data_IF_688599343695
#
_entry.id   IF_688599343695
#
_cell.length_a   1.000
_cell.length_b   1.000
_cell.length_c   1.000
_cell.angle_alpha   90.00
_cell.angle_beta   90.00
_cell.angle_gamma   90.00
#
_symmetry.space_group_name_H-M   'P 1'
#
loop_
_entity.id
_entity.type
_entity.pdbx_description
1 polymer ?
#
# COMPACT_ATOMS: atom_id res chain seq x y z
N UNK A 1 -9.09 18.41 15.31
CA UNK A 1 -7.96 17.95 15.47
C UNK A 1 -7.44 17.39 14.27
N UNK A 2 -5.95 18.18 13.26
CA UNK A 2 -5.59 17.79 12.44
C UNK A 2 -4.78 16.34 13.08
N UNK A 3 -4.43 15.30 12.38
CA UNK A 3 -3.37 14.46 12.37
C UNK A 3 -1.90 15.26 12.17
N UNK A 4 -1.35 14.91 13.22
CA UNK A 4 -0.11 15.65 12.66
C UNK A 4 1.08 14.12 11.90
N UNK A 5 0.20 13.69 11.17
CA UNK A 5 0.58 12.28 9.86
C UNK A 5 1.66 12.69 9.04
N UNK A 6 3.12 12.70 8.94
CA UNK A 6 4.30 12.87 8.41
C UNK A 6 4.47 11.81 7.12
N UNK A 7 4.23 12.10 5.93
CA UNK A 7 4.43 11.23 5.00
C UNK A 7 5.65 11.90 4.10
N UNK A 8 6.60 11.17 3.19
CA UNK A 8 7.83 11.74 2.15
C UNK A 8 8.27 10.04 1.81
N UNK A 9 9.22 10.04 0.65
CA UNK A 9 9.74 9.14 -0.09
C UNK A 9 10.25 9.00 0.68
N UNK A 10 10.95 7.61 1.14
CA UNK A 10 12.28 6.98 1.68
C UNK A 10 13.47 7.65 1.22
N UNK A 11 14.27 7.82 1.40
CA UNK A 11 15.68 8.55 1.08
C UNK A 11 16.93 7.91 2.11
N UNK A 12 16.52 8.12 3.78
CA UNK A 12 17.87 7.56 4.33
C UNK A 12 17.74 6.68 4.59
N UNK A 13 18.43 4.99 4.87
CA UNK A 13 18.86 4.03 5.26
C UNK A 13 17.45 3.68 6.28
N UNK A 14 17.40 4.52 7.10
CA UNK A 14 16.61 4.12 8.01
C UNK A 14 15.21 4.07 7.74
N UNK A 15 14.73 5.56 6.97
CA UNK A 15 13.61 5.37 6.15
C UNK A 15 13.45 4.20 5.12
N UNK A 16 14.09 3.70 4.20
CA UNK A 16 14.15 2.65 3.96
C UNK A 16 13.67 1.25 4.46
N UNK A 17 14.59 0.97 5.62
CA UNK A 17 14.55 -0.12 6.89
C UNK A 17 13.26 0.24 7.22
N UNK A 18 12.66 1.19 7.34
CA UNK A 18 10.95 1.61 8.01
C UNK A 18 9.83 1.29 7.29
N UNK A 19 10.17 1.20 5.93
CA UNK A 19 8.83 0.93 5.20
C UNK A 19 9.07 -0.52 4.75
N UNK A 20 10.48 -1.12 4.90
CA UNK A 20 10.87 -2.25 4.87
C UNK A 20 10.46 -3.16 5.56
N UNK A 21 10.12 -2.44 6.84
CA UNK A 21 9.49 -3.62 7.66
C UNK A 21 7.95 -3.37 8.07
N UNK A 22 7.24 -2.25 7.57
CA UNK A 22 6.12 -2.09 6.96
C UNK A 22 5.68 -3.51 6.30
N UNK A 23 6.10 -3.08 5.11
CA UNK A 23 5.66 -4.58 4.23
C UNK A 23 6.05 -5.63 4.78
N UNK A 24 7.04 -5.54 5.64
CA UNK A 24 7.05 -7.45 5.83
C UNK A 24 6.60 -7.47 6.92
N UNK A 25 6.02 -7.08 7.84
CA UNK A 25 4.83 -7.21 8.94
C UNK A 25 3.44 -7.33 8.20
N UNK A 26 3.42 -6.94 7.05
CA UNK A 26 1.62 -6.99 6.83
C UNK A 26 1.87 -7.38 5.51
N UNK A 27 3.11 -8.31 4.62
CA UNK A 27 3.14 -9.47 3.87
C UNK A 27 3.87 -10.27 4.18
N UNK A 28 3.87 -10.58 5.78
CA UNK A 28 4.67 -12.05 5.97
C UNK A 28 5.43 -13.44 4.68
N UNK A 29 4.09 -13.27 3.69
CA UNK A 29 4.68 -14.17 3.11
C UNK A 29 5.44 -13.75 1.42
N UNK A 30 6.11 -12.69 1.48
CA UNK A 30 6.39 -12.18 0.41
C UNK A 30 7.69 -11.18 0.97
N UNK A 31 8.54 -11.34 1.69
CA UNK A 31 9.23 -10.62 1.98
C UNK A 31 10.50 -9.76 0.91
N UNK A 32 10.42 -8.65 1.42
CA UNK A 32 11.70 -7.97 0.51
C UNK A 32 12.95 -7.50 1.37
N UNK A 33 13.74 -7.61 0.68
CA UNK A 33 15.04 -7.07 1.05
C UNK A 33 15.12 -5.44 0.60
N UNK A 34 16.11 -5.00 1.32
CA UNK A 34 16.63 -3.61 1.52
C UNK A 34 16.90 -3.05 -0.12
N UNK A 35 17.34 -3.96 -0.87
CA UNK A 35 17.53 -3.30 -2.49
C UNK A 35 16.04 -3.95 -3.26
N UNK A 36 15.34 -4.67 -2.86
CA UNK A 36 14.19 -4.28 -3.41
C UNK A 36 13.10 -3.31 -3.24
N UNK A 37 13.76 -2.79 -1.81
CA UNK A 37 12.80 -1.58 -1.44
C UNK A 37 13.49 -0.64 -2.22
N UNK A 38 14.58 0.15 -2.86
CA UNK A 38 15.58 0.59 -3.33
C UNK A 38 14.68 0.39 -4.72
N UNK A 39 14.74 -0.44 -4.90
CA UNK A 39 14.11 -0.75 -6.48
C UNK A 39 12.69 -0.38 -6.88
N UNK A 40 12.16 -0.50 -5.80
CA UNK A 40 10.30 0.10 -5.55
C UNK A 40 10.35 1.66 -5.43
N UNK A 41 11.72 2.50 -4.94
CA UNK A 41 11.76 3.82 -5.02
C UNK A 41 11.66 4.07 -6.40
N UNK A 42 12.40 3.28 -6.99
CA UNK A 42 12.40 4.13 -8.75
C UNK A 42 11.52 3.76 -9.36
N UNK A 43 10.75 2.30 -9.56
CA UNK A 43 9.74 1.88 -10.54
C UNK A 43 8.54 2.24 -9.62
N UNK A 44 7.96 3.18 -8.47
CA UNK A 44 6.77 3.17 -7.84
C UNK A 44 6.72 4.34 -7.57
N UNK A 45 5.52 4.99 -6.79
CA UNK A 45 5.47 6.05 -5.91
C UNK A 45 5.36 5.06 -4.24
N UNK A 46 6.40 5.19 -3.70
CA UNK A 46 6.32 5.29 -2.27
C UNK A 46 6.53 6.05 -1.29
N UNK A 47 5.42 6.26 -0.14
CA UNK A 47 5.91 6.98 0.90
C UNK A 47 5.59 6.44 2.24
N UNK A 48 6.90 6.67 2.98
CA UNK A 48 6.54 6.34 4.28
C UNK A 48 5.69 6.88 5.39
N UNK A 49 5.06 6.54 6.06
CA UNK A 49 4.28 7.41 7.31
C UNK A 49 4.51 7.50 8.39
N UNK A 50 4.85 8.74 9.37
CA UNK A 50 5.47 8.96 10.24
C UNK A 50 4.25 9.47 11.43
N UNK A 51 4.10 8.87 12.31
CA UNK A 51 3.58 10.18 13.23
C UNK A 51 4.92 10.89 15.05
N UNK A 52 5.06 12.18 14.35
CA UNK A 52 6.30 12.27 15.33
C UNK A 52 7.51 11.33 15.10
N UNK A 53 8.09 10.81 15.63
CA UNK A 53 9.17 9.39 15.25
C UNK A 53 8.47 8.41 15.13
N UNK A 54 7.02 7.53 14.79
CA UNK A 54 6.74 6.48 15.46
C UNK A 54 6.11 5.95 13.54
N UNK A 55 6.59 5.22 13.21
CA UNK A 55 6.57 4.28 12.23
C UNK A 55 4.62 3.90 11.95
N UNK A 56 3.90 4.66 11.38
CA UNK A 56 2.15 4.31 11.19
C UNK A 56 2.43 3.61 10.18
N UNK A 57 2.70 3.29 9.06
CA UNK A 57 2.47 2.81 8.15
C UNK A 57 3.38 2.94 6.54
N UNK A 58 2.58 2.95 5.64
CA UNK A 58 3.38 2.99 3.96
C UNK A 58 2.17 2.98 2.95
N UNK A 59 2.64 3.83 1.59
CA UNK A 59 1.61 3.52 0.42
C UNK A 59 2.45 3.33 -0.79
N UNK A 60 1.65 2.83 -1.52
CA UNK A 60 2.02 2.34 -2.93
C UNK A 60 1.49 2.62 -3.92
N UNK A 61 1.66 3.30 -4.82
CA UNK A 61 1.23 3.26 -6.41
C UNK A 61 1.90 3.25 -7.09
N UNK A 62 1.19 1.62 -7.54
CA UNK A 62 2.15 0.96 -8.81
C UNK A 62 1.50 1.61 -10.38
N UNK A 63 2.61 2.43 -11.51
CA UNK A 63 2.14 2.83 -12.48
C UNK A 63 1.62 1.87 -13.81
N UNK A 64 0.38 2.43 -14.67
CA UNK A 64 0.39 0.87 -15.21
C UNK A 64 1.55 0.92 -16.09
N UNK A 65 1.19 -0.92 -16.64
CA UNK A 65 2.06 -1.10 -17.65
C UNK A 65 1.31 -1.70 -19.03
N UNK A 66 1.97 -1.99 -19.78
CA UNK A 66 1.00 -2.57 -21.06
C UNK A 66 -0.01 -4.07 -20.62
N UNK A 67 0.62 -4.64 -19.53
CA UNK A 67 -0.12 -5.80 -19.36
C UNK A 67 -1.18 -5.24 -18.52
N UNK A 68 -1.13 -4.82 -17.73
CA UNK A 68 -2.07 -4.10 -16.69
C UNK A 68 -2.30 -2.69 -16.88
N UNK A 69 -3.57 -2.00 -17.54
CA UNK A 69 -3.52 -0.59 -17.86
C UNK A 69 -4.14 0.50 -16.07
N UNK A 70 -4.13 -0.32 -15.57
CA UNK A 70 -4.67 -0.11 -14.54
C UNK A 70 -3.52 0.39 -13.02
N UNK A 71 -4.08 1.73 -12.43
CA UNK A 71 -2.99 1.74 -11.69
C UNK A 71 -3.51 1.31 -9.93
N UNK A 72 -2.49 0.82 -9.44
CA UNK A 72 -2.67 -0.24 -8.61
C UNK A 72 -1.98 0.76 -6.99
N UNK A 73 -2.92 1.10 -6.33
CA UNK A 73 -2.80 1.82 -4.77
C UNK A 73 -3.09 1.07 -3.85
N UNK A 74 -1.83 0.94 -3.03
CA UNK A 74 -1.88 0.22 -1.36
C UNK A 74 -1.58 1.08 -0.40
N UNK A 75 -2.42 0.90 0.33
CA UNK A 75 -2.34 1.57 1.90
C UNK A 75 -2.26 0.45 3.01
N UNK A 76 -1.01 0.68 3.66
CA UNK A 76 -0.92 -0.31 4.93
C UNK A 76 -0.79 0.10 5.97
N UNK A 77 -1.00 0.12 6.99
CA UNK A 77 -0.86 0.37 8.28
C UNK A 77 -0.95 -0.47 9.17
N UNK A 78 0.44 -0.70 10.28
CA UNK A 78 0.36 -1.43 11.51
C UNK A 78 -0.20 -1.63 12.31
N UNK A 79 -0.36 -2.59 12.54
CA UNK A 79 -1.76 -3.37 13.53
C UNK A 79 -1.98 -2.05 14.55
N UNK A 80 -0.98 -2.13 15.67
CA UNK A 80 -1.21 -0.77 16.67
C UNK A 80 -1.78 0.67 16.27
N UNK A 81 -1.85 0.86 15.20
CA UNK A 81 -2.09 1.82 14.89
C UNK A 81 -3.84 2.44 13.84
N UNK A 82 -3.84 1.06 13.79
CA UNK A 82 -5.15 1.19 13.30
C UNK A 82 -6.49 1.53 13.64
N UNK A 83 -7.74 1.76 13.03
CA UNK A 83 -8.98 2.15 13.66
C UNK A 83 -8.98 4.03 14.12
N UNK A 84 -7.65 4.55 13.50
CA UNK A 84 -7.47 5.72 14.02
C UNK A 84 -7.68 6.74 12.87
N UNK A 85 -8.01 6.22 11.59
CA UNK A 85 -8.17 7.27 10.45
C UNK A 85 -7.24 7.44 9.61
N UNK A 86 -5.72 6.72 10.06
CA UNK A 86 -4.48 7.07 8.98
C UNK A 86 -4.91 6.52 8.01
N UNK A 87 -5.72 5.13 8.09
CA UNK A 87 -5.08 4.34 6.53
C UNK A 87 -6.28 5.54 5.59
N UNK A 88 -7.35 6.09 6.80
CA UNK A 88 -7.93 6.73 4.99
C UNK A 88 -7.38 7.72 4.44
N UNK A 89 -6.68 8.45 5.79
CA UNK A 89 -5.42 9.94 5.14
C UNK A 89 -4.40 9.60 4.23
N UNK A 90 -3.97 8.05 4.50
CA UNK A 90 -3.21 7.57 3.35
C UNK A 90 -3.39 7.31 2.00
N UNK A 91 -4.99 6.44 2.02
CA UNK A 91 -5.71 6.34 0.72
C UNK A 91 -5.65 7.71 -0.19
N UNK A 92 -6.18 8.59 0.55
CA UNK A 92 -6.53 9.95 -0.03
C UNK A 92 -5.17 10.26 -0.27
N UNK A 93 -4.21 10.51 0.09
CA UNK A 93 -2.68 10.64 -0.67
C UNK A 93 -2.12 9.79 -1.68
N UNK A 94 -2.52 8.88 -1.41
CA UNK A 94 -2.65 7.52 -2.75
C UNK A 94 -3.01 7.87 -3.48
N UNK A 95 -4.18 7.90 -3.73
CA UNK A 95 -5.33 8.27 -4.61
C UNK A 95 -4.90 9.53 -5.69
N UNK A 96 -4.25 10.61 -4.57
CA UNK A 96 -4.24 11.90 -5.68
C UNK A 96 -3.06 11.87 -6.36
N UNK A 97 -1.71 10.89 -5.70
CA UNK A 97 -0.78 10.52 -6.95
C UNK A 97 -1.08 9.67 -7.97
N UNK A 98 -2.06 8.24 -7.51
CA UNK A 98 -2.73 7.62 -8.92
C UNK A 98 -3.19 8.73 -10.07
N UNK A 99 -4.26 9.61 -9.64
CA UNK A 99 -4.57 10.67 -10.41
C UNK A 99 -3.63 11.30 -11.10
N UNK A 100 -2.25 12.22 -10.34
CA UNK A 100 -1.61 12.61 -11.41
C UNK A 100 -0.60 11.53 -11.96
N UNK A 101 -0.77 10.71 -11.82
CA UNK A 101 -0.07 9.55 -12.87
C UNK A 101 -0.81 9.29 -14.09
N UNK A 102 -2.44 9.34 -13.93
CA UNK A 102 -3.18 9.13 -14.89
C UNK A 102 -4.38 9.52 -14.19
N UNK A 103 -5.13 10.06 -15.01
CA UNK A 103 -6.43 11.44 -14.30
C UNK A 103 -7.54 10.00 -14.21
N UNK A 104 -7.71 9.29 -15.74
CA UNK A 104 -8.75 8.78 -15.83
C UNK A 104 -8.43 6.90 -15.74
N UNK A 105 -7.42 6.69 -15.24
CA UNK A 105 -7.22 5.37 -15.01
C UNK A 105 -7.69 4.63 -14.13
N UNK A 106 -8.27 3.42 -14.16
CA UNK A 106 -9.00 2.60 -13.23
C UNK A 106 -8.08 2.09 -12.14
N UNK A 107 -8.53 2.27 -10.77
CA UNK A 107 -7.58 2.23 -9.78
C UNK A 107 -8.28 0.58 -8.94
N UNK A 108 -7.12 -0.42 -9.06
CA UNK A 108 -6.76 -1.11 -8.23
C UNK A 108 -6.09 -1.04 -7.10
N UNK A 109 -6.61 -2.03 -5.97
CA UNK A 109 -5.76 -2.46 -4.92
C UNK A 109 -5.87 -4.50 -4.58
N UNK A 110 -4.41 -4.77 -4.09
CA UNK A 110 -4.41 -5.92 -3.29
C UNK A 110 -4.20 -6.30 -2.49
N UNK A 111 -4.95 -7.21 -1.40
CA UNK A 111 -4.87 -7.21 -0.34
C UNK A 111 -4.86 -8.76 0.27
N UNK A 112 -3.52 -9.38 1.24
CA UNK A 112 -3.94 -10.37 1.44
C UNK A 112 -4.98 -11.23 1.98
N UNK A 113 -5.67 -12.68 1.78
CA UNK A 113 -7.06 -13.14 2.04
C UNK A 113 -6.54 -13.39 3.64
N UNK A 114 -5.77 -13.66 4.56
CA UNK A 114 -5.11 -13.02 5.63
C UNK A 114 -5.04 -11.65 6.29
N UNK A 115 -5.35 -10.65 5.75
CA UNK A 115 -5.88 -9.75 6.31
C UNK A 115 -7.27 -9.04 6.13
N UNK A 116 -8.12 -9.41 7.43
CA UNK A 116 -9.55 -8.82 7.35
C UNK A 116 -9.26 -7.20 7.39
N UNK A 117 -8.61 -6.91 7.92
CA UNK A 117 -8.69 -5.34 8.36
C UNK A 117 -8.57 -4.25 7.25
N UNK A 118 -7.61 -4.89 6.28
CA UNK A 118 -7.20 -4.26 5.24
C UNK A 118 -8.30 -4.54 3.91
N UNK A 119 -9.06 -6.42 3.93
CA UNK A 119 -9.65 -6.16 3.08
C UNK A 119 -11.04 -4.90 3.57
N UNK A 120 -11.33 -4.93 4.88
CA UNK A 120 -12.54 -4.19 5.27
C UNK A 120 -12.41 -3.00 5.06
N UNK A 121 -10.85 -2.71 5.17
CA UNK A 121 -10.88 -1.16 4.61
C UNK A 121 -10.94 -0.93 3.19
N UNK A 122 -10.72 -1.49 2.54
CA UNK A 122 -10.66 -1.53 0.77
C UNK A 122 -12.39 -1.63 0.62
N UNK A 123 -12.86 -2.22 0.84
CA UNK A 123 -14.52 -2.70 0.64
C UNK A 123 -15.34 -1.15 1.41
N UNK A 124 -14.94 -0.79 2.68
CA UNK A 124 -15.22 0.70 2.44
C UNK A 124 -15.20 1.99 2.08
N UNK A 125 -13.50 1.74 1.52
CA UNK A 125 -13.23 2.99 0.30
C UNK A 125 -13.89 2.68 -1.16
N UNK A 126 -14.59 1.35 -1.33
CA UNK A 126 -15.65 1.51 -2.12
C UNK A 126 -15.14 0.15 -3.50
N UNK A 127 -13.94 -0.53 -2.97
CA UNK A 127 -13.17 -1.41 -3.72
C UNK A 127 -13.75 -2.69 -3.96
N UNK A 128 -14.38 -3.06 -5.12
CA UNK A 128 -15.12 -4.92 -5.04
C UNK A 128 -13.95 -5.76 -5.87
N UNK A 129 -14.02 -6.93 -5.26
CA UNK A 129 -13.08 -7.70 -5.42
C UNK A 129 -13.30 -8.65 -7.12
N UNK A 130 -12.58 -8.70 -7.72
CA UNK A 130 -12.16 -9.37 -8.96
C UNK A 130 -11.78 -10.07 -9.24
N UNK A 131 -10.67 -10.86 -8.37
CA UNK A 131 -9.97 -12.24 -8.67
C UNK A 131 -9.28 -12.14 -7.03
N UNK A 132 -8.67 -13.79 -7.07
CA UNK A 132 -8.25 -14.60 -6.05
C UNK A 132 -7.62 -15.44 -6.53
N UNK A 133 -6.02 -15.18 -6.15
CA UNK A 133 -5.19 -15.94 -6.39
C UNK A 133 -3.85 -16.29 -5.78
N UNK A 134 -3.56 -17.77 -6.01
CA UNK A 134 -2.29 -17.96 -4.92
C UNK A 134 -1.04 -18.12 -5.93
N UNK A 135 0.04 -17.82 -5.22
CA UNK A 135 0.67 -17.88 -5.78
C UNK A 135 1.92 -19.40 -5.61
N UNK A 136 2.59 -19.24 -6.60
CA UNK A 136 3.30 -21.02 -6.36
C UNK A 136 4.19 -21.46 -5.14
N UNK A 137 3.90 -22.12 -4.83
CA UNK A 137 4.72 -22.45 -3.35
C UNK A 137 3.91 -21.78 -2.22
N UNK A 138 2.59 -20.70 -2.26
CA UNK A 138 2.26 -20.29 -1.11
C UNK A 138 0.62 -20.31 -1.34
N UNK A 139 0.20 -20.80 0.56
CA UNK A 139 -1.15 -20.70 0.86
C UNK A 139 -2.08 -19.83 1.01
N UNK A 140 -1.53 -18.64 0.97
CA UNK A 140 -2.57 -17.65 1.54
C UNK A 140 -2.67 -16.70 0.17
N UNK A 141 -4.08 -16.79 -0.30
CA UNK A 141 -4.66 -15.99 -1.66
C UNK A 141 -4.26 -14.50 -1.46
N UNK A 142 -3.88 -14.02 -2.67
CA UNK A 142 -4.17 -12.70 -2.97
C UNK A 142 -5.50 -12.15 -3.22
N UNK A 143 -5.96 -10.98 -2.95
CA UNK A 143 -7.42 -10.66 -3.33
C UNK A 143 -7.06 -9.37 -4.12
N UNK A 144 -7.17 -8.82 -5.65
CA UNK A 144 -7.58 -8.51 -6.60
C UNK A 144 -8.85 -7.53 -6.33
N UNK A 145 -8.80 -6.45 -6.20
CA UNK A 145 -10.00 -5.24 -5.98
C UNK A 145 -9.67 -4.48 -6.68
N UNK A 146 -11.17 -3.71 -7.25
CA UNK A 146 -11.39 -2.79 -8.11
C UNK A 146 -12.19 -1.42 -7.72
N UNK A 147 -11.92 -0.23 -8.02
CA UNK A 147 -12.88 0.98 -7.27
C UNK A 147 -13.75 0.67 -8.49
N UNK A 148 -15.18 1.06 -7.80
CA UNK A 148 -16.27 1.17 -8.21
C UNK A 148 -16.32 2.50 -9.18
#
# INVERSE_FOLDING_TARGET
MTSSLRTKVPESEQELEDWQRVHNTVVPTHHLSLDDVRDRVERHRILIAYLGDVVIGSTTVRPPTEESPAVTVIVRVLEEHRRLGFGAELYKQALAQARELEAEATIETVVLASNPDGLNFAEKQGFVEIERYTLPGETVAFIDLRLA
#
